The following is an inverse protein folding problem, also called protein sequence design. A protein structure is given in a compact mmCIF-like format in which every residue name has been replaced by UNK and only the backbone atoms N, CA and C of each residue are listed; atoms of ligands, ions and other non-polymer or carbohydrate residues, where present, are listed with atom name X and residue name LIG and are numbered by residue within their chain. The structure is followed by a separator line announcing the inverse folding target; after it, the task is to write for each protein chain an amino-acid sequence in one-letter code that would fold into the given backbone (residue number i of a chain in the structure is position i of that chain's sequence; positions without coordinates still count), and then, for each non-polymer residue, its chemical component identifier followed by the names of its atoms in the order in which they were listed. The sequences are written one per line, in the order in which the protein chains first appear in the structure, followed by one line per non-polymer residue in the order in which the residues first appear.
data_IF_432287369510
#
_entry.id   IF_432287369510
#
_cell.length_a   1.000
_cell.length_b   1.000
_cell.length_c   1.000
_cell.angle_alpha   90.00
_cell.angle_beta   90.00
_cell.angle_gamma   90.00
#
_symmetry.space_group_name_H-M   'P 1'
#
loop_
_entity.id
_entity.type
_entity.pdbx_description
1 polymer ?
#
# COMPACT_ATOMS: atom_id res chain seq x y z
N UNK A 1 11.01 27.29 23.98
CA UNK A 1 11.56 26.24 22.50
C UNK A 1 10.72 25.38 22.42
N UNK A 2 9.76 25.35 21.16
CA UNK A 2 9.01 24.58 20.79
C UNK A 2 9.14 23.35 19.70
N UNK A 3 9.12 22.19 20.26
CA UNK A 3 9.57 21.02 19.69
C UNK A 3 8.05 20.30 19.54
N UNK A 4 7.38 20.89 17.77
CA UNK A 4 6.37 20.03 17.55
C UNK A 4 6.67 19.05 16.57
N UNK A 5 7.57 17.85 17.45
CA UNK A 5 7.64 16.77 16.68
C UNK A 5 6.67 15.86 16.22
N UNK A 6 5.65 16.50 15.80
CA UNK A 6 4.54 16.05 14.76
C UNK A 6 5.25 14.81 13.68
N UNK A 7 5.83 13.46 14.28
CA UNK A 7 6.25 12.39 13.80
C UNK A 7 4.66 11.86 13.07
N UNK A 8 4.36 12.23 11.90
CA UNK A 8 3.24 11.28 11.02
C UNK A 8 3.19 10.12 11.58
N UNK A 9 2.81 10.16 12.46
CA UNK A 9 1.84 8.76 12.76
C UNK A 9 1.61 7.86 11.74
N UNK A 10 2.50 6.77 11.44
CA UNK A 10 2.19 6.01 10.66
C UNK A 10 1.27 4.97 11.41
N UNK A 11 -0.21 4.68 10.68
CA UNK A 11 -1.34 4.35 11.64
C UNK A 11 -0.79 2.48 11.50
N UNK A 12 -0.91 1.56 12.67
CA UNK A 12 -0.29 0.87 13.28
C UNK A 12 -0.45 -0.21 12.27
N UNK A 13 0.72 -0.73 12.03
CA UNK A 13 0.87 -1.97 11.38
C UNK A 13 0.31 -3.11 11.71
N UNK A 14 -1.07 -3.26 11.48
CA UNK A 14 -2.33 -4.18 12.28
C UNK A 14 -1.79 -5.89 11.45
N UNK A 15 -1.17 -6.09 12.19
CA UNK A 15 -1.02 -8.04 11.85
C UNK A 15 -2.25 -8.03 11.63
N UNK A 16 -2.83 -8.09 10.07
CA UNK A 16 -3.98 -8.85 9.89
C UNK A 16 -3.83 -10.36 9.50
N UNK A 17 -4.06 -11.24 10.33
CA UNK A 17 -4.09 -12.94 9.98
C UNK A 17 -5.05 -12.85 8.80
N UNK A 18 -4.64 -14.46 8.06
CA UNK A 18 -5.08 -14.19 6.30
C UNK A 18 -4.59 -13.49 5.37
N UNK A 19 -3.40 -14.22 5.36
CA UNK A 19 -2.69 -12.92 4.20
C UNK A 19 -3.76 -12.34 3.32
N UNK A 20 -3.86 -10.86 3.16
CA UNK A 20 -4.41 -10.59 2.34
C UNK A 20 -3.15 -9.51 1.41
N UNK A 21 -3.83 -9.56 0.18
CA UNK A 21 -2.35 -9.55 -0.74
C UNK A 21 -1.51 -9.11 -0.35
N UNK A 22 0.11 -9.52 -0.68
CA UNK A 22 1.39 -8.72 0.15
C UNK A 22 1.63 -7.42 -0.52
N UNK A 23 1.23 -6.14 0.27
CA UNK A 23 1.43 -4.90 -0.29
C UNK A 23 2.52 -4.58 -0.44
N UNK A 24 4.01 -5.56 0.03
CA UNK A 24 5.41 -4.72 -0.10
C UNK A 24 5.52 -5.92 -1.51
N UNK A 25 4.87 -6.81 -1.83
CA UNK A 25 4.70 -7.42 -3.18
C UNK A 25 4.56 -6.89 -4.07
N UNK A 26 3.42 -6.37 -3.95
CA UNK A 26 2.48 -5.50 -4.95
C UNK A 26 3.60 -4.13 -5.49
N UNK A 27 3.90 -3.44 -4.38
CA UNK A 27 4.74 -2.52 -4.38
C UNK A 27 5.85 -2.72 -4.86
N UNK A 28 6.64 -3.77 -4.69
CA UNK A 28 7.88 -4.16 -5.37
C UNK A 28 7.82 -4.54 -7.15
N UNK A 29 6.82 -4.89 -7.02
CA UNK A 29 6.08 -5.28 -8.44
C UNK A 29 6.14 -4.42 -9.38
N UNK A 30 5.54 -3.07 -8.75
CA UNK A 30 4.76 -2.27 -9.83
C UNK A 30 6.01 -0.93 -9.68
N UNK A 31 6.80 -1.29 -8.46
CA UNK A 31 7.67 -0.14 -8.17
C UNK A 31 7.16 1.23 -7.88
N UNK A 32 5.98 0.74 -7.06
CA UNK A 32 5.21 2.09 -6.36
C UNK A 32 5.69 1.96 -5.07
N UNK A 33 4.75 3.22 -4.49
CA UNK A 33 5.08 3.55 -2.70
C UNK A 33 4.21 2.11 -2.13
N UNK A 34 4.26 1.70 -1.12
CA UNK A 34 3.31 0.51 -0.08
C UNK A 34 2.09 1.38 0.26
N UNK A 35 2.07 3.33 0.40
CA UNK A 35 0.62 3.75 0.40
C UNK A 35 -0.30 3.69 -0.78
N UNK A 36 0.47 3.63 -1.80
CA UNK A 36 -0.30 3.61 -3.26
C UNK A 36 -0.64 1.67 -3.84
N UNK A 37 0.09 0.86 -3.06
CA UNK A 37 -0.01 -0.47 -3.23
C UNK A 37 -1.04 -0.55 -2.18
N UNK A 38 -1.46 -0.24 -1.39
CA UNK A 38 -2.23 -0.52 -0.26
C UNK A 38 -3.83 0.15 -0.69
N UNK A 39 -3.97 1.23 -1.01
CA UNK A 39 -4.88 2.11 -1.69
C UNK A 39 -5.30 1.11 -2.70
N UNK A 40 -4.14 0.79 -3.78
CA UNK A 40 -4.78 -0.25 -5.01
C UNK A 40 -5.75 -1.54 -4.46
N UNK A 41 -4.54 -2.03 -3.29
CA UNK A 41 -5.26 -3.11 -3.16
C UNK A 41 -6.69 -3.31 -1.75
N UNK A 42 -6.53 -2.16 -1.78
CA UNK A 42 -8.00 -1.50 -0.78
C UNK A 42 -9.32 -1.22 -1.54
N UNK A 43 -8.53 -0.46 -2.54
CA UNK A 43 -9.94 -0.26 -3.75
C UNK A 43 -10.06 -1.59 -4.53
N UNK A 44 -9.64 -2.03 -5.19
CA UNK A 44 -9.84 -3.71 -5.70
C UNK A 44 -9.94 -4.41 -5.14
N UNK A 45 -9.22 -4.59 -3.62
CA UNK A 45 -9.96 -6.53 -2.87
C UNK A 45 -9.75 -7.41 -3.47
N UNK A 46 -10.54 -7.98 -3.85
CA UNK A 46 -10.98 -9.16 -4.34
C UNK A 46 -10.04 -9.22 -6.04
N UNK A 47 -10.55 -8.19 -6.91
CA UNK A 47 -10.19 -8.23 -8.10
C UNK A 47 -8.79 -7.37 -8.62
N UNK A 48 -7.44 -8.61 -8.29
CA UNK A 48 -6.76 -8.87 -8.89
C UNK A 48 -5.94 -8.49 -10.25
N UNK A 49 -6.80 -8.17 -11.27
CA UNK A 49 -6.09 -7.99 -12.45
C UNK A 49 -6.43 -6.44 -12.71
N UNK A 50 -7.63 -5.73 -12.13
CA UNK A 50 -7.71 -4.57 -11.92
C UNK A 50 -6.68 -3.51 -11.11
N UNK A 51 -6.23 -4.50 -9.82
CA UNK A 51 -5.10 -4.03 -8.79
C UNK A 51 -3.53 -3.88 -9.87
N UNK A 52 -3.46 -5.30 -10.32
CA UNK A 52 -1.98 -4.99 -11.32
C UNK A 52 -2.37 -3.87 -12.38
N UNK A 53 -3.27 -3.62 -12.98
CA UNK A 53 -3.40 -2.76 -13.93
C UNK A 53 -3.15 -1.20 -13.64
N UNK A 54 -4.23 -0.85 -12.27
CA UNK A 54 -3.38 0.26 -11.49
C UNK A 54 -1.69 0.25 -11.20
N UNK A 55 -1.36 -0.40 -10.81
CA UNK A 55 -0.39 -0.76 -10.49
C UNK A 55 0.81 -0.89 -11.65
N UNK A 56 0.54 -1.04 -12.53
CA UNK A 56 1.27 -1.05 -14.33
C UNK A 56 0.94 0.24 -14.37
N UNK A 57 0.15 1.02 -14.25
CA UNK A 57 -0.40 2.92 -14.87
C UNK A 57 0.39 3.74 -14.04
N UNK A 58 0.77 3.13 -12.32
CA UNK A 58 1.65 4.10 -11.37
C UNK A 58 2.95 3.74 -11.77
N UNK A 59 3.23 2.30 -12.21
CA UNK A 59 5.18 1.92 -12.36
C UNK A 59 5.46 3.04 -13.34
N UNK A 60 6.28 3.95 -13.07
CA UNK A 60 7.17 5.20 -14.16
C UNK A 60 8.50 4.50 -14.23
#
# INVERSE_FOLDING_TARGET
MTNDTTKKAQPAKAAVADAPYDVIYFAKKHRISNEDAKDIIEKHGANRKEADKAGRRISV
#
